data_IF_152328122903
#
_entry.id   IF_152328122903
#
_cell.length_a   1.000
_cell.length_b   1.000
_cell.length_c   1.000
_cell.angle_alpha   90.00
_cell.angle_beta   90.00
_cell.angle_gamma   90.00
#
_symmetry.space_group_name_H-M   'P 1'
#
loop_
_entity.id
_entity.type
_entity.pdbx_description
1 polymer ?
#
# COMPACT_ATOMS: atom_id res chain seq x y z
N UNK A 1 -6.46 -1.63 -13.61
CA UNK A 1 -4.79 -2.25 -13.90
C UNK A 1 -5.03 -3.55 -13.86
N UNK A 2 -4.48 -4.30 -14.68
CA UNK A 2 -4.04 -5.54 -14.30
C UNK A 2 -2.53 -5.42 -13.90
N UNK A 3 -2.21 -6.31 -13.37
CA UNK A 3 -0.94 -6.70 -12.44
C UNK A 3 -0.77 -8.09 -12.36
N UNK A 4 0.53 -8.72 -11.54
CA UNK A 4 0.78 -10.01 -11.08
C UNK A 4 1.48 -9.87 -10.16
N UNK A 5 1.52 -10.66 -8.86
CA UNK A 5 2.01 -10.94 -7.79
C UNK A 5 2.52 -12.59 -7.51
N UNK A 6 3.71 -13.07 -7.28
CA UNK A 6 3.86 -14.29 -7.16
C UNK A 6 3.74 -15.43 -8.49
N UNK A 7 3.92 -15.10 -9.41
CA UNK A 7 2.89 -15.89 -10.66
C UNK A 7 1.30 -15.87 -10.94
N UNK A 8 0.97 -15.40 -10.09
CA UNK A 8 -0.94 -15.38 -9.83
C UNK A 8 -1.02 -13.88 -10.69
N UNK A 9 -2.03 -13.72 -11.74
CA UNK A 9 -2.97 -12.52 -12.02
C UNK A 9 -3.60 -12.12 -11.64
N UNK A 10 -3.59 -10.61 -11.36
CA UNK A 10 -4.70 -9.84 -10.67
C UNK A 10 -5.48 -8.47 -11.67
N UNK A 11 -6.31 -8.08 -11.11
CA UNK A 11 -6.85 -7.26 -11.70
C UNK A 11 -7.73 -6.43 -10.68
N UNK A 12 -7.56 -4.91 -10.59
CA UNK A 12 -7.99 -3.89 -10.11
C UNK A 12 -9.05 -2.88 -10.87
N UNK A 13 -9.76 -2.43 -10.15
CA UNK A 13 -10.24 -1.22 -10.69
C UNK A 13 -9.68 0.03 -9.67
N UNK A 14 -10.02 1.34 -10.20
CA UNK A 14 -9.40 2.29 -9.41
C UNK A 14 -10.42 2.89 -8.07
N UNK A 15 -10.05 3.11 -7.03
CA UNK A 15 -10.25 3.68 -6.08
C UNK A 15 -11.57 4.62 -6.70
N UNK A 16 -12.52 4.72 -5.48
CA UNK A 16 -13.45 5.92 -5.73
C UNK A 16 -12.52 7.31 -5.08
N UNK A 17 -13.64 8.13 -5.67
CA UNK A 17 -12.21 9.73 -5.21
C UNK A 17 -12.35 9.79 -3.55
N UNK A 18 -13.28 8.62 -2.83
CA UNK A 18 -14.01 9.04 -1.13
C UNK A 18 -12.74 8.19 -0.61
N UNK A 19 -12.87 6.87 -1.15
CA UNK A 19 -11.79 6.34 -0.78
C UNK A 19 -10.32 6.65 -1.09
N UNK A 20 -9.99 7.41 -2.13
CA UNK A 20 -8.91 7.54 -2.13
C UNK A 20 -8.30 8.60 -1.59
N UNK A 21 -9.13 9.83 -0.55
CA UNK A 21 -9.26 10.77 -0.02
C UNK A 21 -8.98 9.95 1.55
N UNK A 22 -9.91 8.91 1.50
CA UNK A 22 -9.69 8.52 3.11
C UNK A 22 -8.38 7.50 3.06
N UNK A 23 -8.29 6.78 2.30
CA UNK A 23 -6.66 6.21 2.20
C UNK A 23 -5.57 6.83 2.02
N UNK A 24 -5.72 7.87 1.34
CA UNK A 24 -4.41 9.13 1.43
C UNK A 24 -4.45 9.93 3.03
N UNK A 25 -5.53 10.13 3.22
CA UNK A 25 -5.51 10.92 4.43
C UNK A 25 -4.55 9.97 5.68
N UNK A 26 -5.07 8.26 5.44
CA UNK A 26 -4.22 7.78 6.65
C UNK A 26 -2.84 7.48 6.52
N UNK A 27 -2.72 7.47 5.20
CA UNK A 27 -1.07 7.26 4.30
C UNK A 27 -0.50 8.06 4.39
N UNK A 28 -0.45 9.06 4.16
CA UNK A 28 0.45 10.34 4.07
C UNK A 28 1.27 10.63 5.54
N UNK A 29 0.58 9.93 6.76
CA UNK A 29 1.24 10.98 7.48
C UNK A 29 2.40 9.27 8.21
N UNK A 30 1.58 8.15 7.48
CA UNK A 30 3.07 6.81 7.66
C UNK A 30 4.10 7.42 6.16
N UNK A 31 3.57 7.90 5.51
CA UNK A 31 4.71 8.02 4.47
C UNK A 31 5.91 9.64 4.97
N UNK A 32 5.52 10.66 5.40
CA UNK A 32 5.57 11.85 6.01
C UNK A 32 7.05 11.58 6.82
N UNK A 33 6.33 10.04 7.80
CA UNK A 33 7.54 9.79 8.94
C UNK A 33 8.95 9.06 8.05
N UNK A 34 9.00 8.69 7.09
CA UNK A 34 9.65 7.77 6.62
C UNK A 34 10.60 8.51 5.48
N UNK A 35 10.31 9.73 4.90
CA UNK A 35 10.94 10.54 4.22
C UNK A 35 12.40 10.85 4.26
N UNK A 36 12.83 10.84 5.03
CA UNK A 36 14.34 11.57 5.92
C UNK A 36 15.13 10.57 5.05
N UNK A 37 14.51 8.94 5.64
CA UNK A 37 15.29 7.81 5.37
C UNK A 37 14.98 7.12 4.17
N UNK A 38 14.00 7.41 3.30
CA UNK A 38 13.83 7.46 2.23
C UNK A 38 15.00 7.87 1.16
N UNK A 39 15.55 9.24 1.71
CA UNK A 39 16.59 10.13 0.77
C UNK A 39 17.48 9.11 1.24
N UNK A 40 18.02 8.87 2.47
CA UNK A 40 19.32 8.66 2.95
C UNK A 40 19.70 7.20 2.32
N UNK A 41 18.57 6.29 2.19
CA UNK A 41 18.63 5.19 1.18
C UNK A 41 19.15 5.37 -0.41
N UNK A 42 18.05 5.92 -1.20
CA UNK A 42 18.40 6.68 -2.46
C UNK A 42 20.33 7.34 -2.42
N UNK A 43 20.15 7.53 -1.56
CA UNK A 43 21.96 8.10 -1.47
C UNK A 43 22.97 7.49 -0.50
N UNK A 44 22.89 6.28 -0.08
CA UNK A 44 23.64 5.82 0.18
C UNK A 44 23.69 3.99 0.30
N UNK A 45 22.80 3.28 0.22
CA UNK A 45 22.49 1.71 0.74
C UNK A 45 22.86 0.82 -0.23
N UNK A 46 23.39 -0.38 -0.19
CA UNK A 46 23.07 -1.70 -0.72
C UNK A 46 22.03 -2.27 0.06
N UNK A 47 21.13 -3.01 -0.77
CA UNK A 47 19.71 -3.43 -0.23
C UNK A 47 19.52 -3.76 1.03
N UNK A 48 20.58 -4.53 1.24
CA UNK A 48 20.31 -5.42 3.10
C UNK A 48 20.64 -4.12 4.15
N UNK A 49 21.12 -3.21 4.21
CA UNK A 49 21.20 -2.07 5.10
C UNK A 49 19.90 -0.83 5.19
N UNK A 50 19.85 -0.87 3.90
CA UNK A 50 18.41 -0.31 3.46
C UNK A 50 16.98 -0.69 4.78
N UNK A 51 16.95 -1.78 4.83
CA UNK A 51 15.95 -2.47 5.64
C UNK A 51 16.14 -2.48 6.89
N UNK A 52 17.71 -2.70 7.35
CA UNK A 52 18.01 -2.38 9.18
C UNK A 52 17.44 -0.89 9.57
N UNK A 53 17.65 0.05 9.04
CA UNK A 53 17.80 1.36 8.95
C UNK A 53 15.61 1.94 8.93
N UNK A 54 14.79 1.32 7.80
CA UNK A 54 13.42 1.30 7.94
C UNK A 54 12.53 0.33 8.75
N UNK A 55 13.23 -0.38 9.36
CA UNK A 55 12.44 -1.65 10.28
C UNK A 55 12.20 -0.84 11.54
N UNK A 56 12.92 -0.33 12.16
CA UNK A 56 12.49 0.71 13.89
C UNK A 56 11.23 1.43 13.35
N UNK A 57 11.45 2.58 12.53
CA UNK A 57 10.55 2.98 11.83
C UNK A 57 9.08 2.48 11.15
N UNK A 58 9.53 1.70 10.85
CA UNK A 58 8.20 0.63 10.16
C UNK A 58 7.34 0.29 11.22
N UNK A 59 8.20 -0.24 12.79
CA UNK A 59 7.73 -0.92 13.61
C UNK A 59 7.04 0.48 14.52
N UNK A 60 7.58 1.82 14.52
CA UNK A 60 7.48 2.46 15.42
C UNK A 60 5.89 2.94 14.76
N UNK A 61 5.31 3.06 13.30
CA UNK A 61 4.41 3.48 12.43
C UNK A 61 3.40 2.48 12.43
N UNK A 62 3.56 1.30 12.57
CA UNK A 62 2.51 0.19 12.99
C UNK A 62 2.07 -0.03 14.74
N UNK A 63 3.10 0.51 15.35
CA UNK A 63 3.01 0.64 17.06
C UNK A 63 1.79 1.90 17.40
N UNK A 64 1.74 2.52 16.14
CA UNK A 64 1.10 3.69 16.57
C UNK A 64 -0.18 3.73 15.20
N UNK A 65 -0.55 2.40 14.45
CA UNK A 65 -1.75 2.93 13.80
C UNK A 65 -2.74 1.39 14.53
N UNK A 66 -4.05 1.88 14.82
CA UNK A 66 -4.81 1.54 14.80
C UNK A 66 -5.63 0.46 14.05
N UNK A 67 -6.21 -1.12 14.90
CA UNK A 67 -6.40 -1.46 13.44
C UNK A 67 -7.86 -1.09 12.57
N UNK A 68 -8.44 -0.11 12.85
CA UNK A 68 -9.22 0.72 12.50
C UNK A 68 -8.85 1.41 11.36
N UNK A 69 -7.86 2.18 11.78
CA UNK A 69 -6.74 2.74 10.74
C UNK A 69 -6.18 2.12 9.32
N UNK A 70 -5.92 0.91 10.06
CA UNK A 70 -4.93 -0.60 9.01
C UNK A 70 -6.34 -0.92 7.92
N UNK A 71 -7.60 -1.20 8.89
CA UNK A 71 -8.67 -1.48 7.77
C UNK A 71 -9.47 -0.28 7.09
N UNK A 72 -9.41 1.12 6.91
CA UNK A 72 -9.25 1.76 6.49
C UNK A 72 -8.59 1.95 5.45
N UNK A 73 -7.17 1.57 5.41
CA UNK A 73 -6.54 1.29 4.04
C UNK A 73 -6.53 0.17 3.21
N UNK A 74 -6.53 -0.85 4.12
CA UNK A 74 -6.61 -2.09 3.31
C UNK A 74 -7.77 -2.88 2.56
N UNK A 75 -8.98 -2.26 3.51
CA UNK A 75 -9.85 -3.10 2.92
C UNK A 75 -10.62 -2.03 1.32
N UNK A 76 -10.48 -0.98 1.31
CA UNK A 76 -11.04 -0.06 -0.13
C UNK A 76 -10.09 -0.91 -0.93
N UNK A 77 -8.74 -0.57 -0.87
CA UNK A 77 -7.68 -1.14 -1.44
C UNK A 77 -8.14 -2.61 -2.13
N UNK A 78 -8.11 -3.49 -1.29
CA UNK A 78 -8.59 -5.00 -1.35
C UNK A 78 -9.84 -5.38 -2.14
N UNK A 79 -10.84 -4.42 -2.00
CA UNK A 79 -12.20 -4.46 -2.41
C UNK A 79 -12.89 -3.70 -4.10
N UNK A 80 -11.68 -3.76 -4.05
CA UNK A 80 -11.25 -3.58 -5.64
C UNK A 80 -10.83 -4.58 -6.36
N UNK A 81 -9.84 -5.40 -6.07
CA UNK A 81 -9.27 -6.21 -6.57
C UNK A 81 -9.69 -7.58 -6.82
N UNK A 82 -9.24 -8.15 -7.98
CA UNK A 82 -10.06 -9.70 -8.55
C UNK A 82 -8.32 -10.14 -8.97
N UNK A 83 -8.49 -11.63 -8.79
CA UNK A 83 -7.68 -12.35 -8.98
C UNK A 83 -8.65 -13.14 -10.16
N UNK A 84 -7.67 -13.83 -11.04
CA UNK A 84 -7.36 -14.63 -12.34
C UNK A 84 -8.06 -16.04 -11.73
N UNK A 85 -8.83 -16.29 -11.69
CA UNK A 85 -9.29 -18.11 -11.11
C UNK A 85 -10.50 -18.26 -12.05
N UNK A 86 -9.68 -19.78 -12.65
CA UNK A 86 -10.48 -20.66 -13.65
C UNK A 86 -10.75 -20.09 -15.01
N UNK A 87 -11.69 -19.33 -15.44
CA UNK A 87 -11.99 -18.83 -16.57
C UNK A 87 -12.73 -17.56 -16.38
N UNK A 88 -12.40 -16.91 -14.93
CA UNK A 88 -13.28 -15.84 -15.06
C UNK A 88 -11.87 -15.09 -13.84
N UNK A 89 -12.53 -13.99 -12.92
CA UNK A 89 -12.08 -12.99 -12.45
C UNK A 89 -13.05 -12.95 -11.18
N UNK A 90 -12.35 -13.06 -9.81
CA UNK A 90 -13.12 -13.95 -8.71
C UNK A 90 -12.60 -12.50 -7.34
N UNK A 91 -13.35 -11.88 -6.97
CA UNK A 91 -12.87 -10.90 -5.61
C UNK A 91 -12.12 -11.93 -4.60
N UNK A 92 -11.29 -10.63 -4.49
CA UNK A 92 -9.66 -11.20 -3.66
C UNK A 92 -10.35 -11.08 -1.97
N UNK A 93 -11.36 -10.25 -1.77
CA UNK A 93 -11.70 -9.67 -0.13
C UNK A 93 -13.27 -9.40 -1.08
N UNK A 94 -13.88 -9.77 0.84
CA UNK A 94 -15.41 -9.84 0.59
C UNK A 94 -15.56 -10.17 2.13
N UNK A 95 -16.82 -8.90 2.91
CA UNK A 95 -16.88 -9.02 4.21
C UNK A 95 -16.17 -8.94 5.12
N UNK A 96 -15.11 -8.66 4.73
CA UNK A 96 -13.67 -8.31 6.11
C UNK A 96 -12.80 -9.58 5.91
N UNK A 97 -12.95 -10.49 4.87
CA UNK A 97 -12.01 -11.63 5.00
C UNK A 97 -11.49 -11.60 3.70
N UNK A 98 -10.09 -12.32 3.22
CA UNK A 98 -9.58 -12.81 2.34
C UNK A 98 -10.17 -14.24 1.61
N UNK A 99 -10.26 -13.97 0.32
CA UNK A 99 -11.04 -15.48 -0.52
C UNK A 99 -9.80 -16.54 -0.60
N UNK A 100 -9.20 -15.94 -0.65
CA UNK A 100 -7.84 -17.18 -1.00
C UNK A 100 -6.85 -17.45 0.07
N UNK A 101 -6.57 -18.67 0.36
CA UNK A 101 -5.46 -18.54 1.83
C UNK A 101 -4.44 -18.41 1.36
N UNK A 102 -3.75 -19.03 0.25
CA UNK A 102 -2.51 -18.67 -0.77
C UNK A 102 -2.06 -17.11 -0.12
N UNK A 103 -3.13 -16.24 -0.65
CA UNK A 103 -2.28 -14.63 -0.39
C UNK A 103 -1.83 -14.30 1.32
N UNK A 104 -0.62 -14.77 1.35
CA UNK A 104 -0.03 -14.57 2.56
C UNK A 104 -0.08 -12.65 2.79
N UNK A 105 0.59 -12.32 3.64
CA UNK A 105 0.67 -11.23 4.44
C UNK A 105 1.40 -10.11 3.36
N UNK A 106 2.33 -10.78 3.00
CA UNK A 106 3.81 -10.42 1.56
C UNK A 106 3.06 -9.70 0.63
N UNK A 107 2.15 -10.89 -0.10
CA UNK A 107 1.27 -10.67 -1.32
C UNK A 107 0.20 -9.97 -1.24
N UNK A 108 -0.80 -9.62 0.09
CA UNK A 108 -1.52 -8.62 0.22
C UNK A 108 -1.19 -7.64 0.23
N UNK A 109 -0.32 -7.03 1.01
CA UNK A 109 1.16 -5.92 0.64
C UNK A 109 0.94 -5.48 -0.26
N UNK A 110 1.72 -6.41 -1.42
CA UNK A 110 2.54 -6.22 -2.73
C UNK A 110 1.12 -5.62 -3.75
N UNK A 111 0.19 -6.31 -3.25
CA UNK A 111 -1.39 -5.97 -3.89
C UNK A 111 -1.64 -4.58 -3.64
N UNK A 112 -1.69 -4.76 -2.54
CA UNK A 112 -2.05 -3.03 -1.93
C UNK A 112 -1.49 -2.20 -2.34
N UNK A 113 -0.13 -2.38 -2.25
CA UNK A 113 0.84 -1.15 -2.90
C UNK A 113 0.61 -0.94 -4.58
N UNK A 114 0.19 -2.13 -5.04
CA UNK A 114 -0.43 -1.62 -6.44
C UNK A 114 -1.39 -0.96 -6.76
N UNK A 115 -2.58 -1.05 -5.87
CA UNK A 115 -3.60 -0.53 -6.11
C UNK A 115 -3.88 1.13 -5.75
N UNK A 116 -2.98 1.28 -4.53
CA UNK A 116 -2.52 2.46 -3.87
C UNK A 116 -1.70 3.25 -5.11
N UNK A 117 -0.87 2.46 -5.73
CA UNK A 117 -0.04 3.69 -6.75
C UNK A 117 -0.58 4.23 -8.08
N UNK A 118 -1.80 2.55 -8.53
CA UNK A 118 -2.65 3.09 -9.17
C UNK A 118 -3.82 3.82 -9.34
N UNK A 119 -4.78 4.22 -7.85
CA UNK A 119 -5.33 4.81 -7.55
C UNK A 119 -4.97 6.16 -7.18
N UNK A 120 -3.42 6.39 -6.48
CA UNK A 120 -3.68 7.79 -6.06
C UNK A 120 -2.19 8.01 -6.38
N UNK A 121 -1.26 7.66 -7.47
CA UNK A 121 -0.34 8.20 -8.54
C UNK A 121 -0.52 9.48 -8.28
N UNK A 122 -1.48 9.86 -9.18
CA UNK A 122 -1.20 11.15 -8.94
C UNK A 122 -1.62 12.26 -8.34
N UNK A 123 -2.16 12.24 -7.44
CA UNK A 123 -2.35 12.31 -6.22
C UNK A 123 -0.90 13.02 -5.45
N UNK A 124 0.06 11.97 -5.68
CA UNK A 124 1.47 12.32 -4.86
C UNK A 124 2.08 13.11 -5.79
N UNK A 125 1.73 12.60 -6.77
CA UNK A 125 2.72 13.69 -7.74
C UNK A 125 2.21 15.14 -7.81
N UNK A 126 1.03 15.32 -7.14
CA UNK A 126 0.71 16.58 -7.37
C UNK A 126 1.29 17.53 -5.80
N UNK A 127 1.90 16.92 -5.04
CA UNK A 127 1.89 16.79 -3.65
C UNK A 127 3.43 17.83 -3.80
N UNK A 128 3.55 19.00 -3.58
CA UNK A 128 4.61 19.84 -3.10
C UNK A 128 5.85 18.93 -2.11
N UNK A 129 6.89 19.39 -3.07
CA UNK A 129 8.00 18.71 -2.74
C UNK A 129 8.39 19.06 -1.26
N UNK A 130 7.47 19.78 -0.69
CA UNK A 130 8.02 20.33 0.82
C UNK A 130 7.21 19.90 1.60
N UNK A 131 6.21 18.88 1.89
CA UNK A 131 5.18 18.10 2.53
C UNK A 131 6.88 16.88 3.03
N UNK A 132 7.53 16.85 2.51
CA UNK A 132 8.82 16.00 3.17
C UNK A 132 10.01 17.14 4.05
N UNK A 133 9.67 18.27 4.29
CA UNK A 133 10.44 19.31 5.33
C UNK A 133 9.79 19.16 6.30
N UNK A 134 10.21 18.85 7.28
CA UNK A 134 9.79 19.21 8.32
C UNK A 134 9.03 21.02 9.24
N UNK A 135 8.42 21.47 9.34
CA UNK A 135 8.74 22.64 10.30
C UNK A 135 9.26 23.41 11.29
#
# INVERSE_FOLDING_TARGET
MEFSVNGVNYRCSKLSVFDQLKVSRKLLPVLAGLTSELQSLRESAAPGQALETLLPKIAQSLAGMSDDDCNAILYPCLSVVSRQHQKGWTPVFSQGQMMFDDINLVSMLQIVSKVVGDSLGNFFQELPADVTSPL
#
